data_IF_958994609042
#
_entry.id   IF_958994609042
#
_cell.length_a   1.000
_cell.length_b   1.000
_cell.length_c   1.000
_cell.angle_alpha   90.00
_cell.angle_beta   90.00
_cell.angle_gamma   90.00
#
_symmetry.space_group_name_H-M   'P 1'
#
loop_
_entity.id
_entity.type
_entity.pdbx_description
1 polymer ?
#
# COMPACT_ATOMS: atom_id res chain seq x y z
N UNK A 1 -15.41 -11.98 21.85
CA UNK A 1 -16.01 -11.09 21.13
C UNK A 1 -14.78 -10.00 20.65
N UNK A 2 -14.48 -9.91 19.70
CA UNK A 2 -12.95 -9.36 18.53
C UNK A 2 -13.92 -8.36 17.83
N UNK A 3 -13.74 -7.22 18.26
CA UNK A 3 -13.84 -6.03 17.25
C UNK A 3 -12.70 -5.21 16.92
N UNK A 4 -12.22 -5.24 15.77
CA UNK A 4 -11.08 -4.57 15.20
C UNK A 4 -11.52 -3.76 14.21
N UNK A 5 -10.88 -2.18 14.10
CA UNK A 5 -10.94 -1.38 12.53
C UNK A 5 -9.23 -1.24 12.19
N UNK A 6 -9.64 -1.50 10.58
CA UNK A 6 -8.39 -1.00 9.92
C UNK A 6 -8.47 0.24 9.03
N UNK A 7 -7.54 0.91 9.42
CA UNK A 7 -7.25 2.09 8.71
C UNK A 7 -6.69 2.40 7.15
N UNK A 8 -7.13 2.39 5.96
CA UNK A 8 -6.18 3.05 4.73
C UNK A 8 -6.26 4.47 4.61
N UNK A 9 -5.08 5.01 4.58
CA UNK A 9 -4.90 6.83 4.55
C UNK A 9 -4.57 6.54 3.29
N UNK A 10 -5.34 7.12 2.41
CA UNK A 10 -4.77 7.25 0.81
C UNK A 10 -4.97 8.37 0.17
N UNK A 11 -4.62 8.60 -0.65
CA UNK A 11 -4.40 10.13 -1.53
C UNK A 11 -5.87 11.08 -1.77
N UNK A 12 -6.51 10.33 -1.71
CA UNK A 12 -8.08 10.88 -1.54
C UNK A 12 -9.41 10.69 -0.52
N UNK A 13 -9.08 9.99 0.18
CA UNK A 13 -10.05 9.15 1.06
C UNK A 13 -9.15 8.47 2.48
N UNK A 14 -9.49 8.50 3.30
CA UNK A 14 -9.16 7.99 4.50
C UNK A 14 -10.31 6.64 4.48
N UNK A 15 -10.29 5.35 4.36
CA UNK A 15 -11.13 4.35 4.49
C UNK A 15 -11.18 3.37 5.44
N UNK A 16 -12.02 3.28 6.26
CA UNK A 16 -12.08 2.26 7.42
C UNK A 16 -12.87 1.11 7.02
N UNK A 17 -12.26 -0.36 7.66
CA UNK A 17 -13.16 -1.74 7.32
C UNK A 17 -13.10 -2.18 8.83
N UNK A 18 -14.48 -2.31 9.66
CA UNK A 18 -14.27 -2.75 11.03
C UNK A 18 -15.01 -4.33 10.82
N UNK A 19 -13.89 -4.74 11.42
CA UNK A 19 -14.56 -6.75 11.87
C UNK A 19 -14.76 -6.85 13.50
N UNK A 20 -16.02 -7.55 13.42
CA UNK A 20 -16.36 -7.84 14.85
C UNK A 20 -16.54 -9.81 14.43
N UNK A 21 -15.75 -10.06 15.36
CA UNK A 21 -15.33 -11.82 14.76
C UNK A 21 -15.29 -12.03 13.18
N UNK A 22 -14.71 -11.63 12.52
CA UNK A 22 -14.51 -12.02 11.37
C UNK A 22 -15.50 -11.21 10.39
N UNK A 23 -16.80 -10.81 10.80
CA UNK A 23 -17.84 -10.28 10.16
C UNK A 23 -17.55 -8.71 9.76
N UNK A 24 -17.70 -7.99 8.83
CA UNK A 24 -17.56 -7.17 8.82
C UNK A 24 -19.10 -5.71 9.36
N UNK A 25 -18.70 -5.02 10.47
CA UNK A 25 -19.45 -4.18 10.80
C UNK A 25 -19.58 -2.99 10.41
N UNK A 26 -18.73 -2.24 9.83
CA UNK A 26 -18.35 -0.87 9.86
C UNK A 26 -17.98 -0.72 8.51
N UNK A 27 -18.34 -0.38 7.68
CA UNK A 27 -17.33 0.24 6.08
C UNK A 27 -17.72 1.83 6.11
N UNK A 28 -16.80 2.70 6.19
CA UNK A 28 -16.90 4.12 5.81
C UNK A 28 -15.87 4.64 4.80
N UNK A 29 -15.81 6.09 4.86
CA UNK A 29 -14.48 6.79 4.08
C UNK A 29 -14.64 8.28 4.19
N UNK A 30 -13.34 8.85 4.65
CA UNK A 30 -13.79 10.33 4.66
C UNK A 30 -12.53 10.84 3.40
N UNK A 31 -12.97 11.95 3.12
CA UNK A 31 -12.29 12.63 2.17
C UNK A 31 -10.59 13.15 2.77
N UNK A 32 -9.67 12.62 1.98
CA UNK A 32 -8.53 13.44 2.26
C UNK A 32 -8.38 15.06 2.34
N UNK A 33 -9.26 15.82 2.00
CA UNK A 33 -9.24 17.18 2.08
C UNK A 33 -10.08 17.43 3.72
N UNK A 34 -11.34 16.41 3.69
CA UNK A 34 -12.32 16.69 5.35
C UNK A 34 -11.32 16.33 6.63
N UNK A 35 -10.51 15.42 6.29
CA UNK A 35 -9.39 15.05 7.12
C UNK A 35 -8.46 15.58 7.66
N UNK A 36 -8.04 16.75 6.32
CA UNK A 36 -6.87 17.85 6.11
C UNK A 36 -7.42 18.84 6.88
N UNK A 37 -8.91 18.96 6.79
CA UNK A 37 -9.13 20.40 7.75
C UNK A 37 -9.88 19.95 8.96
N UNK A 38 -10.37 18.65 9.07
CA UNK A 38 -10.47 18.37 10.66
C UNK A 38 -9.93 16.91 10.99
N UNK A 39 -8.94 16.42 11.29
CA UNK A 39 -8.36 15.53 11.97
C UNK A 39 -8.86 14.57 12.89
N UNK A 40 -9.79 15.14 13.66
CA UNK A 40 -10.75 14.81 14.45
C UNK A 40 -12.02 13.98 13.94
N UNK A 41 -12.03 13.89 12.98
CA UNK A 41 -13.08 13.29 12.30
C UNK A 41 -12.56 11.60 11.89
N UNK A 42 -11.51 11.49 12.05
CA UNK A 42 -10.54 9.95 11.83
C UNK A 42 -10.92 9.19 13.46
N UNK A 43 -10.94 10.12 14.58
CA UNK A 43 -11.55 9.85 15.81
C UNK A 43 -12.67 9.78 16.45
N UNK A 44 -13.88 10.42 15.60
CA UNK A 44 -15.04 10.30 15.28
C UNK A 44 -15.70 8.92 15.21
N UNK A 45 -15.32 8.46 13.67
CA UNK A 45 -15.65 7.32 13.23
C UNK A 45 -14.96 6.27 14.55
N UNK A 46 -14.22 6.06 15.00
CA UNK A 46 -13.61 5.00 15.41
C UNK A 46 -14.47 4.73 16.95
N UNK A 47 -14.90 6.08 17.53
CA UNK A 47 -15.36 6.24 18.42
C UNK A 47 -17.10 5.95 18.72
N UNK A 48 -17.45 6.66 17.31
CA UNK A 48 -18.57 6.15 17.15
C UNK A 48 -19.05 4.83 16.87
N UNK A 49 -18.29 3.88 16.39
CA UNK A 49 -18.07 2.32 16.47
C UNK A 49 -18.28 1.70 17.58
N UNK A 50 -18.20 2.35 18.78
CA UNK A 50 -18.41 1.61 20.17
C UNK A 50 -16.98 1.70 20.64
N UNK A 51 -16.77 0.07 21.72
CA UNK A 51 -15.97 -0.41 21.98
C UNK A 51 -14.95 -0.95 20.76
N UNK A 52 -13.45 -0.85 20.62
CA UNK A 52 -12.88 -1.12 19.83
C UNK A 52 -11.51 -1.87 20.34
N UNK A 53 -11.18 -3.42 20.06
CA UNK A 53 -10.21 -3.93 20.84
C UNK A 53 -8.74 -3.39 20.12
N UNK A 54 -8.37 -2.98 18.73
CA UNK A 54 -7.54 -2.88 18.30
C UNK A 54 -7.86 -2.12 16.82
N UNK A 55 -6.91 -0.72 16.84
CA UNK A 55 -7.06 -0.52 15.50
C UNK A 55 -5.31 -0.40 14.65
N UNK A 56 -5.91 -1.10 13.66
CA UNK A 56 -4.61 -0.97 13.03
C UNK A 56 -4.64 -0.38 11.64
N UNK A 57 -3.42 0.57 11.90
CA UNK A 57 -3.37 2.11 11.29
C UNK A 57 -1.90 2.28 10.55
N UNK A 58 -1.85 4.00 10.45
CA UNK A 58 -1.71 3.94 9.21
C UNK A 58 -0.53 3.49 8.11
N UNK A 59 -0.89 4.24 6.90
CA UNK A 59 -0.03 3.84 6.12
C UNK A 59 1.54 3.89 5.93
N UNK A 60 1.71 4.85 4.75
CA UNK A 60 3.30 5.21 4.66
C UNK A 60 4.07 4.15 4.31
N UNK A 61 5.02 4.49 4.53
CA UNK A 61 6.02 3.23 4.51
C UNK A 61 5.99 2.05 5.26
N UNK A 62 4.77 2.36 6.79
CA UNK A 62 5.12 1.18 7.57
C UNK A 62 5.74 1.35 8.67
N UNK A 63 5.23 0.88 9.92
CA UNK A 63 6.39 0.62 11.27
C UNK A 63 5.89 -1.13 11.41
N UNK A 64 7.13 -1.46 12.31
CA UNK A 64 7.16 -2.90 12.76
C UNK A 64 6.04 -3.10 13.84
N UNK A 65 4.86 -3.35 13.87
CA UNK A 65 3.83 -3.52 15.17
C UNK A 65 4.30 -2.41 16.64
N UNK A 66 4.44 -1.15 15.78
CA UNK A 66 4.43 -0.19 16.57
C UNK A 66 3.62 0.75 17.00
N UNK A 67 3.23 0.40 18.66
CA UNK A 67 1.97 1.15 19.36
C UNK A 67 1.79 2.68 19.16
N UNK A 68 1.19 3.07 18.52
CA UNK A 68 1.03 4.58 17.80
C UNK A 68 2.05 5.62 19.55
N UNK A 69 1.56 5.13 20.63
CA UNK A 69 1.69 5.97 21.85
C UNK A 69 3.21 5.44 22.06
N UNK A 70 3.94 5.03 20.86
CA UNK A 70 5.40 5.13 21.24
C UNK A 70 5.91 5.50 19.96
N UNK A 71 5.42 6.29 18.75
CA UNK A 71 5.92 6.60 17.53
C UNK A 71 6.52 8.18 18.16
N UNK A 72 7.51 8.38 18.34
CA UNK A 72 8.66 9.80 18.14
C UNK A 72 8.65 10.60 16.98
N UNK A 73 9.47 11.58 16.90
CA UNK A 73 9.43 12.25 15.49
C UNK A 73 10.49 11.39 14.55
N UNK A 74 11.49 10.08 15.43
CA UNK A 74 12.64 9.06 14.30
C UNK A 74 11.56 8.63 13.71
N UNK A 75 10.15 8.08 14.08
CA UNK A 75 9.34 6.92 13.42
C UNK A 75 8.86 7.54 12.80
N UNK A 76 7.85 8.61 12.89
CA UNK A 76 7.51 10.35 12.10
C UNK A 76 8.14 9.91 10.79
N UNK A 77 9.78 10.55 10.86
CA UNK A 77 10.16 10.24 9.66
C UNK A 77 10.54 9.33 8.94
N UNK A 78 10.25 7.65 9.32
CA UNK A 78 10.73 6.40 8.97
C UNK A 78 9.60 6.23 8.66
N UNK A 79 8.25 6.55 8.55
CA UNK A 79 6.84 6.21 8.26
C UNK A 79 6.75 7.29 6.51
N UNK A 80 7.07 8.50 6.77
CA UNK A 80 7.05 9.15 5.68
C UNK A 80 7.88 9.91 4.60
N UNK A 81 9.17 9.65 5.59
CA UNK A 81 10.51 10.11 4.85
C UNK A 81 10.20 11.68 3.92
N UNK A 82 9.45 12.24 4.62
CA UNK A 82 9.46 13.98 4.58
C UNK A 82 10.89 14.42 5.02
N UNK A 83 11.34 15.38 4.36
CA UNK A 83 12.47 15.80 5.25
C UNK A 83 11.81 17.78 5.74
N UNK A 84 12.66 17.89 6.63
CA UNK A 84 12.22 19.15 7.66
C UNK A 84 11.87 20.40 6.39
N UNK A 85 12.76 20.36 5.50
CA UNK A 85 12.98 21.37 4.52
C UNK A 85 12.08 21.55 3.21
N UNK A 86 11.61 20.29 3.12
CA UNK A 86 10.52 20.10 2.05
C UNK A 86 8.81 20.37 2.24
N UNK A 87 8.33 21.24 1.33
CA UNK A 87 7.26 21.24 1.09
C UNK A 87 5.89 19.91 1.64
N UNK A 88 4.63 20.59 2.29
CA UNK A 88 4.13 19.98 2.90
C UNK A 88 2.96 19.27 2.26
N UNK A 89 3.15 17.95 2.19
CA UNK A 89 1.88 16.75 1.75
C UNK A 89 0.84 16.85 2.31
N UNK A 90 -0.26 16.80 2.04
CA UNK A 90 -1.51 17.37 3.19
C UNK A 90 -1.59 15.67 3.76
N UNK A 91 -1.63 14.49 2.74
CA UNK A 91 -1.93 13.14 3.07
C UNK A 91 -0.90 12.96 4.19
N UNK A 92 0.36 13.32 4.54
CA UNK A 92 1.28 12.68 4.92
C UNK A 92 1.64 13.76 6.45
N UNK A 93 0.86 15.04 6.32
CA UNK A 93 0.97 15.75 7.61
C UNK A 93 -0.62 15.33 8.38
N UNK A 94 -1.30 15.04 7.26
CA UNK A 94 -3.07 14.45 7.72
C UNK A 94 -2.68 13.28 9.31
N UNK A 95 -1.92 11.90 8.34
CA UNK A 95 -0.95 10.91 9.06
C UNK A 95 -0.50 11.30 10.76
N UNK A 96 0.37 11.98 10.50
CA UNK A 96 1.00 12.96 11.44
C UNK A 96 0.17 13.68 12.45
N UNK A 97 -0.84 14.28 12.31
CA UNK A 97 -1.84 14.70 12.97
C UNK A 97 -2.78 13.62 13.84
N UNK A 98 -3.45 13.05 12.56
CA UNK A 98 -3.94 11.89 13.54
C UNK A 98 -3.22 11.21 14.54
N UNK A 99 -1.92 10.31 14.36
CA UNK A 99 -0.89 9.78 15.00
C UNK A 99 -0.93 10.65 16.64
N UNK A 100 -0.74 12.62 16.58
CA UNK A 100 -1.36 13.20 17.69
C UNK A 100 -1.98 13.32 18.54
N UNK A 101 -2.89 13.03 17.64
CA UNK A 101 -4.67 12.99 18.12
C UNK A 101 -4.46 11.70 19.24
N UNK A 102 -4.39 10.85 17.98
CA UNK A 102 -4.49 9.11 19.08
C UNK A 102 -3.54 8.70 20.35
N UNK A 103 -2.45 9.61 20.22
CA UNK A 103 -1.66 9.84 21.39
C UNK A 103 -1.80 10.24 22.47
N UNK A 104 -3.12 11.27 22.72
CA UNK A 104 -3.70 11.65 23.98
C UNK A 104 -5.13 10.98 23.82
N UNK A 105 -5.64 9.93 23.25
CA UNK A 105 -6.68 9.01 23.99
C UNK A 105 -5.84 7.66 24.41
N UNK A 106 -7.12 6.81 24.33
CA UNK A 106 -7.04 5.60 25.00
C UNK A 106 -6.90 4.82 24.18
N UNK A 107 -6.94 5.24 22.90
CA UNK A 107 -7.32 3.78 22.16
C UNK A 107 -6.24 3.52 21.57
N UNK A 108 -6.30 2.00 21.43
CA UNK A 108 -5.47 0.82 20.92
C UNK A 108 -4.93 0.99 19.97
N UNK A 109 -4.16 1.56 18.86
CA UNK A 109 -3.70 1.71 17.56
C UNK A 109 -2.46 1.22 17.75
N UNK A 110 -2.27 0.27 16.72
CA UNK A 110 -0.68 -0.06 16.08
C UNK A 110 -0.31 0.45 14.59
N UNK A 111 0.70 0.34 14.69
CA UNK A 111 0.95 0.46 13.28
C UNK A 111 1.37 -0.53 12.00
N UNK A 112 1.46 -0.69 11.04
CA UNK A 112 1.36 -1.67 10.48
C UNK A 112 2.45 -1.91 9.29
N UNK A 113 3.75 -3.14 9.39
CA UNK A 113 4.88 -2.89 8.30
C UNK A 113 4.51 -2.59 6.96
N UNK A 114 5.60 -2.32 6.51
CA UNK A 114 5.61 -2.65 4.81
C UNK A 114 6.54 -3.57 4.50
N UNK A 115 6.44 -3.94 3.31
CA UNK A 115 7.13 -5.18 2.70
C UNK A 115 8.27 -5.56 3.29
N UNK A 116 9.39 -4.35 3.04
CA UNK A 116 10.87 -4.12 3.47
C UNK A 116 11.12 -4.52 4.80
N UNK A 117 10.03 -4.41 5.86
CA UNK A 117 10.15 -5.06 7.31
C UNK A 117 10.12 -6.39 7.76
N UNK A 118 9.88 -7.18 6.48
CA UNK A 118 9.10 -8.85 6.48
C UNK A 118 10.52 -9.36 7.01
N UNK A 119 10.38 -10.56 7.91
CA UNK A 119 11.89 -11.38 7.75
C UNK A 119 11.88 -12.41 6.55
N UNK A 120 10.69 -12.35 6.12
CA UNK A 120 10.23 -13.33 5.13
C UNK A 120 10.89 -12.98 3.58
N UNK A 121 11.56 -12.19 3.94
CA UNK A 121 11.64 -10.76 2.17
C UNK A 121 13.34 -10.97 2.64
N UNK A 122 13.92 -11.96 1.83
CA UNK A 122 15.15 -12.07 1.73
C UNK A 122 16.29 -10.68 1.88
N UNK A 123 17.37 -10.04 2.98
CA UNK A 123 17.88 -9.56 2.97
C UNK A 123 18.87 -8.87 1.38
N UNK A 124 19.11 -9.67 0.59
CA UNK A 124 19.36 -9.21 -0.70
C UNK A 124 18.30 -8.76 -1.65
N UNK A 125 17.35 -9.08 -1.34
CA UNK A 125 16.14 -8.05 -2.13
C UNK A 125 16.09 -6.73 -1.75
N UNK A 126 16.74 -6.86 -0.17
CA UNK A 126 16.40 -5.02 0.70
C UNK A 126 17.18 -4.42 0.02
N UNK A 127 18.78 -4.99 -0.14
CA UNK A 127 19.84 -3.62 -0.65
C UNK A 127 19.93 -2.69 -1.36
N UNK A 128 19.92 -1.34 -0.83
CA UNK A 128 19.45 0.22 -1.54
C UNK A 128 17.90 0.56 -1.83
N UNK A 129 17.26 -0.79 -1.32
CA UNK A 129 15.55 -0.29 -1.24
C UNK A 129 15.28 -0.03 -0.52
N UNK A 130 14.10 1.10 -0.40
CA UNK A 130 13.53 1.39 0.63
C UNK A 130 11.94 0.85 0.03
N UNK A 131 11.18 0.85 -1.07
CA UNK A 131 10.00 0.68 -1.08
C UNK A 131 9.83 -0.76 -2.06
N UNK A 132 9.45 -1.53 -1.49
CA UNK A 132 9.14 -3.00 -1.94
C UNK A 132 7.89 -2.87 -1.53
N UNK A 133 6.74 -1.92 -1.24
CA UNK A 133 5.52 -2.09 -0.90
C UNK A 133 5.39 -1.65 0.34
N UNK A 134 4.56 -0.59 0.42
CA UNK A 134 4.54 0.58 1.51
C UNK A 134 3.06 -0.71 2.81
N UNK A 135 2.92 -0.05 3.62
CA UNK A 135 2.16 -0.98 4.41
C UNK A 135 0.79 -1.22 3.94
N UNK A 136 0.20 -0.22 3.08
CA UNK A 136 -1.29 -0.49 2.16
C UNK A 136 -1.59 -1.68 1.30
N UNK A 137 0.06 -1.71 1.10
CA UNK A 137 0.44 -2.73 -0.30
C UNK A 137 0.35 -4.30 0.32
N UNK A 138 0.71 -3.94 1.54
CA UNK A 138 1.27 -5.31 2.55
C UNK A 138 -0.34 -5.68 2.86
N UNK A 139 -0.96 -4.48 3.36
CA UNK A 139 -2.69 -5.09 3.61
C UNK A 139 -3.08 -5.84 2.40
N UNK A 140 -2.91 -4.95 1.28
CA UNK A 140 -3.66 -5.94 -0.01
C UNK A 140 -3.63 -7.14 -0.70
N UNK A 141 -1.94 -7.62 0.05
CA UNK A 141 -1.59 -8.87 0.58
C UNK A 141 -1.42 -9.84 1.29
N UNK A 142 -1.94 -9.46 2.23
CA UNK A 142 -3.13 -9.80 3.69
C UNK A 142 -4.39 -10.33 2.88
N UNK A 143 -5.22 -9.52 2.32
CA UNK A 143 -6.38 -9.69 1.85
C UNK A 143 -6.49 -10.74 0.59
N UNK A 144 -5.46 -10.63 0.09
CA UNK A 144 -5.17 -11.89 -1.20
C UNK A 144 -4.76 -12.98 -0.81
N UNK A 145 -4.53 -13.41 0.25
CA UNK A 145 -4.03 -14.31 0.96
C UNK A 145 -5.14 -14.92 1.45
N UNK A 146 -5.95 -14.37 2.32
CA UNK A 146 -7.53 -14.57 2.92
C UNK A 146 -8.24 -14.62 1.64
N UNK A 147 -8.06 -14.12 0.89
CA UNK A 147 -8.77 -14.27 -0.57
C UNK A 147 -8.85 -15.71 -0.99
N UNK A 148 -7.81 -15.64 -2.09
CA UNK A 148 -7.24 -16.77 -2.71
C UNK A 148 -7.43 -18.41 -1.54
N UNK A 149 -7.01 -18.32 -0.21
CA UNK A 149 -7.09 -19.52 0.78
C UNK A 149 -8.90 -19.69 0.56
N UNK A 150 -9.73 -18.98 0.60
CA UNK A 150 -11.22 -18.98 0.84
C UNK A 150 -11.74 -19.59 -0.46
N UNK A 151 -11.32 -18.65 -1.42
CA UNK A 151 -12.24 -18.82 -2.89
C UNK A 151 -11.45 -20.98 -3.31
N UNK A 152 -10.38 -20.72 -3.11
CA UNK A 152 -9.87 -22.36 -3.53
C UNK A 152 -9.44 -23.41 -2.16
N UNK A 153 -10.25 -23.20 -1.53
CA UNK A 153 -10.50 -23.91 -0.34
C UNK A 153 -9.34 -24.68 0.44
N UNK A 154 -8.52 -23.87 0.28
CA UNK A 154 -6.96 -24.32 0.43
C UNK A 154 -6.17 -23.45 1.78
N UNK A 155 -4.98 -24.13 2.42
CA UNK A 155 -4.72 -23.43 3.69
C UNK A 155 -3.88 -22.54 3.23
N UNK A 156 -3.75 -21.24 4.12
CA UNK A 156 -3.17 -19.72 3.75
C UNK A 156 -1.36 -20.23 3.42
N UNK A 157 -1.18 -21.49 4.10
CA UNK A 157 0.26 -21.77 3.83
C UNK A 157 0.51 -22.26 2.17
N UNK A 158 -0.37 -22.58 1.77
CA UNK A 158 -0.73 -23.24 -0.14
C UNK A 158 -1.20 -21.98 -0.82
N UNK A 159 -1.51 -20.65 -0.11
CA UNK A 159 -1.50 -19.42 -1.28
C UNK A 159 -0.14 -18.90 -2.22
N UNK A 160 -0.28 -18.97 -3.30
CA UNK A 160 1.13 -18.49 -3.84
C UNK A 160 0.60 -17.50 -5.31
N UNK A 161 0.87 -15.95 -5.00
CA UNK A 161 0.43 -15.21 -6.38
C UNK A 161 1.54 -14.24 -6.22
N UNK A 162 1.45 -13.88 -7.62
CA UNK A 162 1.69 -12.09 -7.88
C UNK A 162 0.44 -11.10 -7.65
N UNK A 163 -0.22 -10.39 -6.41
CA UNK A 163 -0.17 -9.54 -6.78
C UNK A 163 -0.15 -8.20 -7.43
N UNK A 164 -1.29 -7.55 -8.13
CA UNK A 164 -0.64 -6.11 -8.68
C UNK A 164 -1.96 -5.30 -8.16
N UNK A 165 -1.08 -4.28 -7.39
CA UNK A 165 -1.99 -3.35 -6.51
C UNK A 165 -2.21 -1.75 -7.92
N UNK A 166 -3.47 -1.56 -8.87
CA UNK A 166 -3.86 -0.82 -9.48
C UNK A 166 -4.38 1.02 -8.46
N UNK A 167 -3.25 1.43 -8.09
CA UNK A 167 -3.64 2.46 -7.16
C UNK A 167 -3.58 3.48 -7.67
N UNK A 168 -4.73 4.20 -7.46
CA UNK A 168 -4.31 5.55 -7.55
C UNK A 168 -3.77 6.48 -8.42
N UNK A 169 -2.73 6.60 -6.51
CA UNK A 169 -1.49 7.57 -7.05
C UNK A 169 -0.17 6.67 -7.05
N UNK A 170 -0.35 5.50 -6.34
CA UNK A 170 1.05 4.55 -6.93
C UNK A 170 0.78 3.15 -7.33
N UNK A 171 0.92 2.87 -8.35
CA UNK A 171 1.44 1.17 -8.56
C UNK A 171 2.11 0.52 -7.94
N UNK A 172 2.28 -0.97 -7.42
CA UNK A 172 2.77 -1.81 -6.81
C UNK A 172 2.58 -3.28 -7.11
N UNK A 173 3.62 -4.32 -6.89
CA UNK A 173 3.02 -5.41 -7.23
C UNK A 173 3.79 -5.92 -5.66
N UNK A 174 3.29 -7.25 -5.72
CA UNK A 174 4.17 -8.10 -4.45
C UNK A 174 3.66 -9.41 -4.62
N UNK A 175 4.71 -9.61 -4.49
CA UNK A 175 5.39 -11.70 -4.69
C UNK A 175 4.71 -12.24 -3.29
N UNK A 176 3.79 -13.13 -3.06
CA UNK A 176 3.32 -13.85 -2.23
C UNK A 176 3.58 -15.63 -3.19
N UNK A 177 4.54 -16.11 -1.81
CA UNK A 177 4.88 -17.72 -2.16
C UNK A 177 4.37 -18.33 -1.11
N UNK A 178 3.93 -19.69 -1.03
CA UNK A 178 3.61 -20.56 -0.03
C UNK A 178 3.12 -19.85 1.60
N UNK A 179 2.18 -18.98 1.33
CA UNK A 179 1.53 -18.03 2.32
C UNK A 179 2.47 -16.95 2.81
N UNK A 180 3.86 -16.94 1.92
CA UNK A 180 4.62 -15.92 3.04
C UNK A 180 4.43 -14.38 1.79
N UNK A 181 4.95 -12.85 1.85
CA UNK A 181 5.05 -11.96 1.02
C UNK A 181 7.14 -12.49 1.28
N UNK A 182 7.25 -12.66 -0.14
CA UNK A 182 8.56 -12.96 -0.58
C UNK A 182 9.60 -12.01 -0.84
N UNK A 183 8.90 -10.62 -1.50
CA UNK A 183 9.10 -9.70 -2.74
C UNK A 183 8.41 -9.15 -2.86
N UNK A 184 8.50 -7.76 -3.37
CA UNK A 184 7.98 -6.74 -3.86
C UNK A 184 8.45 -5.51 -4.21
N UNK A 185 7.61 -4.78 -5.41
CA UNK A 185 8.38 -3.84 -6.34
C UNK A 185 7.42 -2.73 -6.22
N UNK A 186 7.79 -1.49 -4.96
CA UNK A 186 6.61 -0.59 -4.86
C UNK A 186 6.52 0.35 -5.89
N UNK A 187 5.81 1.69 -5.57
CA UNK A 187 5.60 2.36 -6.21
C UNK A 187 6.85 3.48 -7.43
N UNK A 188 7.58 3.56 -5.96
CA UNK A 188 8.99 4.29 -6.43
C UNK A 188 9.80 3.50 -6.91
N UNK A 189 10.06 2.23 -7.81
CA UNK A 189 10.82 2.02 -8.21
C UNK A 189 9.91 0.74 -9.25
N UNK A 190 8.75 0.81 -9.40
CA UNK A 190 7.89 -0.07 -10.59
C UNK A 190 7.67 0.92 -11.88
N UNK A 191 7.26 0.66 -12.36
CA UNK A 191 6.61 1.82 -13.63
C UNK A 191 5.64 3.00 -13.02
N UNK A 192 5.42 3.96 -14.06
CA UNK A 192 4.44 4.79 -13.81
C UNK A 192 3.30 4.55 -13.50
N UNK A 193 2.96 5.35 -12.19
CA UNK A 193 1.52 5.46 -11.84
C UNK A 193 0.12 6.22 -12.62
N UNK A 194 -1.00 6.36 -12.31
CA UNK A 194 -1.69 7.14 -12.67
C UNK A 194 -1.18 8.99 -12.22
N UNK A 195 -0.50 8.78 -11.33
CA UNK A 195 -0.34 10.15 -10.70
C UNK A 195 1.53 10.45 -10.72
N UNK A 196 2.12 9.36 -10.20
CA UNK A 196 3.22 9.17 -10.44
C UNK A 196 4.60 8.86 -11.27
N UNK A 197 5.21 9.66 -11.32
CA UNK A 197 6.44 8.74 -12.49
C UNK A 197 6.60 7.52 -12.46
N UNK A 198 6.24 6.67 -11.25
CA UNK A 198 7.42 5.46 -11.08
C UNK A 198 8.82 5.73 -10.56
N UNK A 199 9.69 4.77 -10.83
CA UNK A 199 11.38 4.39 -10.17
C UNK A 199 11.65 5.83 -10.84
N UNK A 200 12.67 6.40 -10.59
CA UNK A 200 13.27 7.53 -10.93
C UNK A 200 14.78 6.93 -11.07
N UNK A 201 14.88 7.43 -12.37
CA UNK A 201 16.13 7.27 -13.40
C UNK A 201 17.02 7.65 -12.25
N UNK A 202 18.37 7.27 -12.03
CA UNK A 202 19.52 7.87 -11.18
C UNK A 202 19.77 9.12 -12.55
N UNK A 203 20.09 9.10 -13.51
CA UNK A 203 20.83 10.43 -14.45
C UNK A 203 19.86 11.46 -14.10
N UNK A 204 18.38 11.20 -14.35
CA UNK A 204 17.50 12.35 -13.86
C UNK A 204 17.34 13.01 -12.30
N UNK A 205 17.91 11.74 -11.40
CA UNK A 205 17.46 12.37 -10.43
C UNK A 205 19.10 13.01 -9.84
N UNK A 206 20.40 13.09 -10.52
CA UNK A 206 21.70 13.56 -10.66
C UNK A 206 21.20 14.82 -11.34
N UNK A 207 20.50 14.73 -12.36
CA UNK A 207 20.49 16.06 -13.25
C UNK A 207 19.35 17.07 -12.33
N UNK A 208 18.18 16.52 -11.37
CA UNK A 208 17.28 17.34 -10.46
C UNK A 208 18.11 18.15 -9.40
N UNK A 209 19.43 17.75 -8.88
CA UNK A 209 20.32 18.19 -7.80
C UNK A 209 19.55 18.47 -6.76
N UNK A 210 18.76 17.58 -6.08
CA UNK A 210 17.46 17.40 -4.99
C UNK A 210 16.52 17.86 -5.54
N UNK A 211 15.61 17.00 -5.02
CA UNK A 211 13.94 17.43 -5.44
C UNK A 211 13.40 17.13 -4.30
N UNK A 212 12.03 17.85 -4.16
CA UNK A 212 11.43 17.78 -2.89
C UNK A 212 10.45 16.58 -3.31
N UNK A 213 10.04 15.80 -1.97
CA UNK A 213 9.12 15.16 -1.98
C UNK A 213 8.15 14.92 -2.73
N UNK A 214 7.32 15.83 -2.87
CA UNK A 214 5.91 16.58 -4.20
C UNK A 214 6.70 16.13 -5.41
N UNK A 215 7.93 15.85 -5.80
CA UNK A 215 8.24 15.47 -6.88
C UNK A 215 7.81 14.05 -7.57
N UNK A 216 7.99 13.07 -6.54
CA UNK A 216 7.75 11.52 -6.67
C UNK A 216 6.11 11.49 -6.75
N UNK A 217 5.29 12.64 -6.78
CA UNK A 217 3.84 12.51 -6.68
C UNK A 217 3.41 12.93 -7.91
N UNK A 218 4.16 13.08 -9.09
CA UNK A 218 4.01 13.48 -10.39
C UNK A 218 4.79 12.56 -11.82
N UNK A 219 4.50 12.96 -12.81
CA UNK A 219 5.25 12.29 -13.86
C UNK A 219 4.20 11.25 -14.52
N UNK A 220 2.93 10.59 -14.10
CA UNK A 220 2.19 9.46 -14.39
C UNK A 220 1.18 10.05 -15.47
N UNK A 221 0.10 9.38 -15.37
CA UNK A 221 -1.08 9.49 -17.02
C UNK A 221 -1.12 11.22 -16.28
N UNK A 222 -1.76 10.97 -15.51
CA UNK A 222 -1.86 12.73 -15.69
C UNK A 222 -0.93 14.06 -15.72
N UNK A 223 0.37 13.78 -15.65
CA UNK A 223 1.34 14.87 -16.46
C UNK A 223 1.40 14.28 -17.27
N UNK A 224 1.39 13.36 -18.00
CA UNK A 224 1.58 12.89 -19.26
C UNK A 224 0.40 13.72 -20.34
N UNK A 225 -0.74 13.62 -20.06
CA UNK A 225 -1.72 14.16 -20.68
C UNK A 225 -2.28 15.61 -20.36
N UNK A 226 -1.27 16.32 -19.35
CA UNK A 226 -0.99 17.38 -19.06
C UNK A 226 -2.80 18.51 -18.18
N UNK A 227 -3.45 16.73 -17.71
CA UNK A 227 -4.59 17.20 -17.01
C UNK A 227 -4.28 16.63 -15.79
N UNK A 228 -4.16 17.85 -14.76
CA UNK A 228 -4.03 17.15 -13.17
C UNK A 228 -5.80 16.86 -12.57
N UNK A 229 -7.11 17.63 -13.54
CA UNK A 229 -8.12 16.86 -13.02
C UNK A 229 -8.79 15.60 -13.52
N UNK A 230 -8.13 14.98 -14.03
CA UNK A 230 -8.20 14.09 -14.87
C UNK A 230 -8.78 12.40 -14.35
N UNK A 231 -9.97 12.30 -14.45
CA UNK A 231 -10.40 11.03 -13.74
C UNK A 231 -10.25 10.08 -14.42
N UNK A 232 -10.00 8.28 -14.05
CA UNK A 232 -9.66 6.97 -14.19
C UNK A 232 -10.76 6.93 -14.96
N UNK A 233 -12.38 7.13 -15.17
CA UNK A 233 -13.22 7.03 -15.69
C UNK A 233 -13.00 7.93 -17.14
N UNK A 234 -12.96 9.33 -16.91
CA UNK A 234 -12.70 10.08 -17.97
C UNK A 234 -11.60 9.43 -18.57
N UNK A 235 -10.17 9.13 -18.41
CA UNK A 235 -8.94 8.69 -18.94
C UNK A 235 -9.74 7.16 -19.58
N UNK A 236 -10.23 6.17 -19.12
CA UNK A 236 -10.51 5.13 -19.97
C UNK A 236 -11.78 5.48 -21.44
N UNK A 237 -12.30 7.07 -21.50
CA UNK A 237 -13.42 7.03 -22.36
C UNK A 237 -12.47 7.60 -23.30
N UNK A 238 -11.12 8.33 -23.08
CA UNK A 238 -10.40 8.85 -23.86
C UNK A 238 -9.40 7.35 -24.56
N UNK A 239 -9.35 6.47 -24.04
CA UNK A 239 -8.86 4.90 -24.62
C UNK A 239 -9.49 4.65 -25.71
N UNK A 240 -11.38 4.42 -25.14
CA UNK A 240 -12.06 3.93 -25.86
C UNK A 240 -12.44 4.79 -27.37
N UNK A 241 -12.00 6.00 -27.50
CA UNK A 241 -11.76 7.27 -28.38
C UNK A 241 -11.00 6.73 -29.03
N UNK A 242 -9.85 6.15 -28.96
CA UNK A 242 -8.16 6.01 -29.67
C UNK A 242 -7.50 7.07 -29.20
N UNK A 243 -7.57 7.77 -28.95
CA UNK A 243 -6.67 9.05 -28.30
C UNK A 243 -5.29 8.27 -28.21
N UNK A 244 -4.72 9.02 -28.92
CA UNK A 244 -2.84 8.42 -28.83
C UNK A 244 -2.43 8.93 -28.13
N UNK A 245 -2.24 9.85 -27.30
CA UNK A 245 -1.55 10.58 -25.92
C UNK A 245 -1.68 9.70 -24.81
N UNK A 246 -3.27 9.42 -24.71
CA UNK A 246 -3.89 8.22 -23.37
C UNK A 246 -3.22 6.49 -23.68
N UNK A 247 -3.45 6.44 -25.04
CA UNK A 247 -2.74 4.92 -24.80
C UNK A 247 -1.15 4.77 -25.27
N UNK A 248 -0.32 5.61 -25.40
CA UNK A 248 1.06 5.88 -25.35
C UNK A 248 1.16 6.09 -23.25
N UNK A 249 0.02 7.06 -22.63
CA UNK A 249 0.43 6.80 -21.23
C UNK A 249 -0.32 5.64 -20.24
N UNK A 250 -1.01 4.97 -21.26
CA UNK A 250 -1.60 3.43 -20.43
C UNK A 250 -0.72 2.64 -20.82
N UNK A 251 0.09 2.76 -22.26
CA UNK A 251 0.83 1.58 -22.45
C UNK A 251 2.20 1.65 -21.50
N UNK A 252 2.74 2.49 -21.14
CA UNK A 252 3.71 2.96 -19.95
C UNK A 252 3.48 2.17 -18.46
N UNK A 253 2.16 2.65 -18.66
CA UNK A 253 1.12 1.89 -17.12
C UNK A 253 1.83 0.23 -17.30
N UNK A 254 0.82 -0.19 -17.66
CA UNK A 254 0.29 -1.36 -17.92
C UNK A 254 1.36 -2.29 -18.64
N UNK A 255 2.58 -1.74 -19.25
CA UNK A 255 3.98 -2.68 -19.45
C UNK A 255 4.43 -2.56 -18.38
N UNK A 256 4.85 -1.25 -17.67
CA UNK A 256 5.32 -1.35 -16.42
C UNK A 256 4.90 -2.16 -15.36
N UNK A 257 3.54 -2.66 -15.18
CA UNK A 257 3.02 -3.20 -14.10
C UNK A 257 3.61 -5.05 -14.72
N UNK A 258 3.02 -5.37 -16.25
CA UNK A 258 3.25 -6.34 -16.54
C UNK A 258 5.32 -6.80 -16.66
N UNK A 259 6.25 -5.71 -16.56
CA UNK A 259 7.72 -5.97 -15.81
C UNK A 259 7.56 -6.52 -14.81
N UNK A 260 6.93 -5.55 -13.84
CA UNK A 260 6.97 -6.16 -12.15
C UNK A 260 6.37 -7.10 -12.28
N UNK A 261 5.31 -7.70 -12.96
CA UNK A 261 5.25 -8.84 -12.91
C UNK A 261 5.84 -10.15 -13.01
N UNK A 262 6.74 -10.08 -14.06
CA UNK A 262 7.98 -10.77 -14.77
C UNK A 262 8.97 -11.21 -14.10
N UNK A 263 9.33 -9.89 -13.28
CA UNK A 263 10.40 -9.65 -12.05
C UNK A 263 10.01 -10.53 -10.96
N UNK A 264 9.03 -10.72 -10.79
CA UNK A 264 8.43 -11.25 -9.23
C UNK A 264 8.11 -12.88 -9.70
N UNK A 265 7.95 -13.18 -10.46
CA UNK A 265 7.81 -14.89 -11.26
C UNK A 265 9.30 -15.17 -11.17
N UNK A 266 10.50 -14.66 -10.81
CA UNK A 266 11.86 -15.09 -10.42
C UNK A 266 11.88 -15.38 -8.77
N UNK A 267 10.71 -14.25 -7.88
CA UNK A 267 10.81 -14.42 -6.46
C UNK A 267 9.63 -15.57 -6.46
N UNK A 268 8.68 -15.48 -7.00
CA UNK A 268 7.27 -16.67 -6.66
C UNK A 268 7.10 -17.85 -7.18
N UNK A 269 7.82 -18.92 -7.28
CA UNK A 269 8.25 -20.10 -8.38
C UNK A 269 6.68 -20.81 -9.06
N UNK A 270 5.46 -20.44 -8.32
CA UNK A 270 4.47 -21.22 -9.02
C UNK A 270 3.24 -20.36 -8.79
N UNK A 271 3.28 -19.36 -9.12
CA UNK A 271 1.61 -18.25 -9.02
C UNK A 271 0.71 -19.29 -9.09
N UNK A 272 -0.31 -19.16 -8.72
CA UNK A 272 -1.63 -20.00 -9.26
C UNK A 272 -2.38 -19.27 -9.73
N UNK A 273 -1.83 -17.36 -9.38
CA UNK A 273 -2.64 -16.67 -10.28
C UNK A 273 -1.79 -15.25 -10.20
N UNK A 274 -2.46 -14.33 -11.26
CA UNK A 274 -2.01 -13.19 -10.55
C UNK A 274 -3.27 -12.40 -10.22
N UNK A 275 -2.90 -11.70 -8.93
CA UNK A 275 -4.13 -11.10 -8.45
C UNK A 275 -4.04 -9.38 -8.44
N UNK A 276 -5.78 -9.18 -8.93
CA UNK A 276 -5.64 -7.28 -9.22
C UNK A 276 -6.28 -6.95 -8.06
N UNK A 277 -5.99 -5.62 -7.92
CA UNK A 277 -6.43 -4.95 -6.47
C UNK A 277 -6.16 -3.42 -6.57
N UNK A 278 -6.99 -2.47 -6.12
CA UNK A 278 -6.93 -1.18 -6.09
C UNK A 278 -7.49 -0.34 -7.17
N UNK A 279 -7.60 1.09 -6.34
CA UNK A 279 -8.86 1.85 -6.99
C UNK A 279 -9.15 1.43 -8.72
N UNK A 280 -8.06 1.59 -9.87
CA UNK A 280 -8.02 1.40 -10.98
C UNK A 280 -9.00 0.11 -11.35
N UNK A 281 -9.21 -0.77 -11.14
CA UNK A 281 -9.97 -2.16 -10.86
C UNK A 281 -11.22 -1.79 -10.91
N UNK A 282 -12.03 -0.99 -10.80
CA UNK A 282 -13.15 -0.52 -10.75
C UNK A 282 -13.60 0.10 -11.79
N UNK A 283 -12.54 0.47 -12.70
CA UNK A 283 -12.76 0.64 -13.92
C UNK A 283 -12.77 0.00 -15.14
N UNK A 284 -14.12 -1.21 -16.01
CA UNK A 284 -13.95 -2.13 -16.28
C UNK A 284 -12.66 -1.92 -17.74
N UNK A 285 -12.53 -0.99 -18.31
CA UNK A 285 -11.90 -1.13 -19.32
C UNK A 285 -10.33 -1.25 -19.28
N UNK A 286 -9.71 -0.35 -18.03
CA UNK A 286 -8.68 -0.49 -17.41
C UNK A 286 -8.00 -1.88 -17.28
N UNK A 287 -9.43 -2.53 -16.32
CA UNK A 287 -9.15 -3.70 -16.01
C UNK A 287 -8.75 -4.95 -17.18
N UNK A 288 -10.31 -4.87 -17.60
CA UNK A 288 -10.20 -5.89 -19.06
C UNK A 288 -9.01 -5.58 -19.64
N UNK A 289 -8.47 -4.30 -20.49
CA UNK A 289 -7.36 -4.49 -20.74
C UNK A 289 -5.66 -4.86 -20.25
N UNK A 290 -5.41 -4.75 -19.00
CA UNK A 290 -4.44 -5.26 -18.43
C UNK A 290 -4.57 -6.62 -18.50
N UNK A 291 -6.14 -7.19 -17.81
CA UNK A 291 -6.01 -8.43 -17.66
C UNK A 291 -5.61 -9.67 -19.02
N UNK A 292 -5.98 -8.67 -20.29
CA UNK A 292 -5.66 -9.18 -21.57
C UNK A 292 -4.33 -9.06 -21.79
N UNK A 293 -3.55 -8.51 -21.40
CA UNK A 293 -1.88 -8.21 -21.50
C UNK A 293 -1.24 -9.01 -20.97
N UNK A 294 -1.50 -9.84 -19.35
CA UNK A 294 -1.37 -10.55 -18.36
C UNK A 294 -1.67 -11.64 -18.77
N UNK A 295 -2.43 -12.03 -19.78
CA UNK A 295 -2.60 -13.77 -20.28
C UNK A 295 -0.97 -14.47 -20.83
N UNK A 296 0.18 -13.19 -21.23
CA UNK A 296 0.73 -13.84 -21.95
C UNK A 296 1.72 -14.46 -20.99
N UNK A 297 1.21 -14.09 -19.65
CA UNK A 297 2.04 -15.17 -18.58
C UNK A 297 1.35 -16.91 -18.42
N UNK A 298 0.78 -16.95 -18.72
CA UNK A 298 0.37 -17.91 -18.85
C UNK A 298 -0.72 -18.65 -17.27
N UNK A 299 -0.89 -17.34 -16.52
CA UNK A 299 -1.06 -17.60 -15.66
C UNK A 299 -2.84 -16.86 -15.07
N UNK A 300 -3.37 -17.79 -14.24
CA UNK A 300 -5.07 -16.96 -14.63
C UNK A 300 -4.85 -15.65 -13.75
N UNK A 301 -5.34 -14.96 -14.38
CA UNK A 301 -6.04 -13.30 -13.37
C UNK A 301 -6.79 -13.03 -13.27
N UNK A 302 -6.65 -12.47 -12.03
CA UNK A 302 -8.33 -13.08 -10.91
C UNK A 302 -8.12 -11.30 -10.04
N UNK A 303 -9.50 -11.15 -10.08
CA UNK A 303 -9.71 -9.77 -8.93
C UNK A 303 -9.53 -10.12 -7.77
N UNK A 304 -9.19 -9.48 -6.71
CA UNK A 304 -9.31 -10.20 -5.41
C UNK A 304 -11.05 -9.78 -5.23
N UNK A 305 -11.42 -10.93 -4.09
CA UNK A 305 -13.11 -10.71 -3.87
C UNK A 305 -12.61 -9.81 -2.50
N UNK A 306 -13.28 -8.95 -2.26
CA UNK A 306 -13.27 -7.62 -1.19
C UNK A 306 -14.47 -8.66 -0.29
N UNK A 307 -14.03 -7.87 1.09
CA UNK A 307 -15.04 -8.53 2.31
C UNK A 307 -16.07 -7.46 2.01
N UNK A 308 -16.33 -6.21 1.17
CA UNK A 308 -16.89 -4.79 1.40
C UNK A 308 -16.68 -4.37 0.00
N UNK A 309 -18.16 -3.34 -0.40
CA UNK A 309 -17.84 -3.03 -1.68
C UNK A 309 -17.33 -1.69 -1.30
N UNK A 310 -17.57 -1.14 -0.42
CA UNK A 310 -17.13 0.59 0.18
C UNK A 310 -15.70 1.00 0.64
N UNK A 311 -15.43 0.14 1.09
CA UNK A 311 -13.92 0.32 1.76
C UNK A 311 -12.56 -0.09 1.00
N UNK A 312 -11.34 0.05 0.92
CA UNK A 312 -10.55 -0.21 -0.14
C UNK A 312 -9.85 -1.64 0.21
N UNK A 313 -9.53 -2.24 0.00
CA UNK A 313 -8.89 -3.61 -0.09
C UNK A 313 -8.05 -3.15 1.33
N UNK A 314 -6.94 -2.35 1.26
CA UNK A 314 -6.01 -2.24 2.03
C UNK A 314 -6.97 -2.05 3.62
N UNK A 315 -7.62 -1.20 3.23
CA UNK A 315 -8.31 -1.03 4.48
C UNK A 315 -8.63 -2.36 5.40
N UNK A 316 -9.59 -3.11 4.34
CA UNK A 316 -9.85 -4.86 4.70
C UNK A 316 -8.89 -5.45 5.52
N UNK A 317 -7.38 -5.26 4.71
CA UNK A 317 -6.40 -6.54 4.96
C UNK A 317 -5.84 -5.72 6.13
N UNK A 318 -5.89 -4.57 6.52
CA UNK A 318 -5.59 -3.86 7.53
C UNK A 318 -6.29 -4.44 8.84
N UNK A 319 -7.63 -4.39 9.00
CA UNK A 319 -8.72 -5.39 10.21
C UNK A 319 -8.48 -6.41 10.00
N UNK A 320 -8.39 -7.71 8.63
CA UNK A 320 -7.77 -8.83 9.06
C UNK A 320 -6.49 -9.09 9.82
N UNK A 321 -5.40 -8.12 9.44
CA UNK A 321 -4.60 -8.15 10.69
C UNK A 321 -4.52 -7.86 11.73
N UNK A 322 -5.71 -6.81 12.22
CA UNK A 322 -5.80 -6.44 13.77
C UNK A 322 -6.54 -7.52 14.17
N UNK A 323 -7.61 -8.35 13.88
CA UNK A 323 -8.21 -9.28 14.10
C UNK A 323 -7.39 -10.25 14.42
N UNK A 324 -6.53 -10.56 13.48
CA UNK A 324 -5.42 -11.61 13.88
C UNK A 324 -4.27 -11.65 14.63
N UNK A 325 -3.69 -10.54 14.93
CA UNK A 325 -2.80 -9.68 15.85
C UNK A 325 -3.71 -10.14 17.44
N UNK A 326 -4.98 -10.19 17.34
CA UNK A 326 -5.50 -10.20 18.94
C UNK A 326 -6.13 -11.44 19.61
N UNK A 327 -5.98 -12.64 18.05
CA UNK A 327 -6.33 -13.72 18.23
C UNK A 327 -7.79 -14.07 18.35
N UNK A 328 -8.40 -13.47 16.80
CA UNK A 328 -9.39 -13.55 16.56
C UNK A 328 -9.54 -14.48 15.43
N UNK A 329 -10.53 -14.37 14.51
CA UNK A 329 -10.81 -15.61 13.38
C UNK A 329 -9.37 -15.55 12.40
N UNK A 330 -9.26 -14.26 12.33
CA UNK A 330 -7.30 -14.38 11.15
C UNK A 330 -6.26 -14.81 11.87
N UNK A 331 -6.33 -15.38 13.23
CA UNK A 331 -5.06 -15.59 13.66
C UNK A 331 -4.18 -16.02 13.20
N UNK A 332 -4.39 -17.32 12.45
CA UNK A 332 -3.96 -18.41 11.76
C UNK A 332 -2.92 -18.27 10.50
N UNK A 333 -3.94 -17.21 9.74
CA UNK A 333 -3.59 -16.44 8.89
C UNK A 333 -2.16 -15.28 9.31
N UNK A 334 -2.23 -14.66 9.92
CA UNK A 334 -1.24 -14.07 10.40
C UNK A 334 0.05 -14.46 10.72
N UNK A 335 -0.66 -15.66 11.37
CA UNK A 335 0.71 -16.24 11.80
C UNK A 335 1.56 -17.06 10.99
N UNK A 336 0.73 -17.60 9.78
CA UNK A 336 1.33 -18.75 8.78
C UNK A 336 1.96 -16.90 8.09
N UNK A 337 1.71 -16.01 8.27
CA UNK A 337 2.34 -15.09 6.73
C UNK A 337 3.34 -14.49 7.84
N UNK A 338 3.63 -14.79 9.05
CA UNK A 338 4.69 -14.56 10.09
C UNK A 338 5.03 -13.33 10.70
N UNK A 339 3.75 -11.95 10.10
CA UNK A 339 3.60 -10.55 10.51
C UNK A 339 4.12 -10.21 11.78
N UNK A 340 3.77 -10.93 12.75
CA UNK A 340 4.61 -10.53 14.43
C UNK A 340 6.07 -10.91 14.18
N UNK A 341 6.67 -11.18 13.07
CA UNK A 341 8.02 -11.14 13.69
C UNK A 341 8.49 -9.86 12.68
N UNK A 342 8.12 -9.41 12.41
CA UNK A 342 8.75 -8.11 11.26
C UNK A 342 9.53 -7.15 12.21
N UNK A 343 10.27 -6.41 11.78
CA UNK A 343 11.35 -5.83 12.44
C UNK A 343 12.25 -4.65 11.77
N UNK A 344 13.07 -4.09 12.29
CA UNK A 344 13.94 -2.77 11.22
C UNK A 344 13.13 -1.98 10.69
N UNK A 345 14.22 -0.54 10.32
CA UNK A 345 13.25 0.75 9.75
C UNK A 345 13.55 0.13 7.82
N UNK A 346 13.10 0.99 7.51
CA UNK A 346 12.87 1.61 5.60
C UNK A 346 14.30 2.02 5.56
N UNK A 347 15.10 2.28 6.48
CA UNK A 347 16.60 2.69 6.14
C UNK A 347 18.12 2.18 6.30
N UNK A 348 17.33 0.89 6.94
CA UNK A 348 18.65 -0.10 7.55
C UNK A 348 19.64 -0.49 6.34
N UNK A 349 19.06 -0.99 4.94
CA UNK A 349 19.20 -1.72 4.04
C UNK A 349 20.18 -0.71 3.07
N UNK A 350 20.18 0.63 3.40
CA UNK A 350 21.46 1.41 2.84
C UNK A 350 22.24 0.99 2.87
N UNK A 351 23.46 0.67 1.86
CA UNK A 351 24.39 0.58 1.79
C UNK A 351 25.41 1.56 0.97
N UNK A 352 25.39 2.68 1.01
CA UNK A 352 25.96 3.90 0.49
C UNK A 352 26.54 4.49 1.57
N UNK A 353 27.44 5.31 1.63
CA UNK A 353 28.82 6.35 2.21
C UNK A 353 27.49 7.28 3.43
N UNK A 354 26.80 8.03 2.62
CA UNK A 354 26.01 8.61 3.05
C UNK A 354 24.58 8.17 4.19
N UNK A 355 24.39 6.52 4.10
CA UNK A 355 23.36 5.68 4.51
C UNK A 355 23.27 6.75 6.18
N UNK A 356 24.48 7.01 6.90
CA UNK A 356 23.86 7.35 8.56
C UNK A 356 23.08 9.00 8.34
N UNK A 357 23.91 9.24 7.71
CA UNK A 357 23.11 10.96 7.05
C UNK A 357 21.88 10.63 7.11
N UNK A 358 21.27 10.13 6.06
CA UNK A 358 19.99 9.87 5.53
C UNK A 358 19.08 9.19 6.94
N UNK A 359 19.99 8.12 7.69
CA UNK A 359 19.33 8.37 8.98
C UNK A 359 18.67 8.70 10.11
N UNK A 360 20.06 9.33 10.16
CA UNK A 360 19.66 10.96 11.00
C UNK A 360 18.98 12.00 10.62
N UNK A 361 18.43 12.37 9.10
CA UNK A 361 17.81 13.32 8.71
C UNK A 361 16.84 13.91 10.18
N UNK A 362 16.10 12.92 10.64
CA UNK A 362 15.20 13.51 11.58
C UNK A 362 15.18 14.51 12.64
N UNK A 363 16.87 14.43 13.02
CA UNK A 363 17.59 14.68 14.15
C UNK A 363 17.44 16.55 13.37
N UNK A 364 17.26 17.11 12.55
CA UNK A 364 17.47 18.03 11.52
C UNK A 364 15.91 18.64 11.66
N UNK A 365 15.05 18.27 11.86
CA UNK A 365 13.75 18.52 12.67
C UNK A 365 13.20 19.56 13.21
#
# INVERSE_FOLDING_TARGET
>A
MVRVIGIDPGTRSFDFCGLEDGSVFLETSITSVEVAENPQSILDVITEAGNIDLVAGPSGYGLPLLPASAVTEKEFFQLVLVRHDDDKIPVLEAIKDMVRLVQKTKINMVFIPGVIHLHSVPIWRKHNRIDLGTADKLCCAILGVYDQARRLKIAAKETAFVLVELGYGYPAAVGVDNGLVVDGIGGTIGGPGFLTLGGMDGELAYLLRGFSKGTLFQGGVMSLLEDSTLSPEAFAELLKQDDQKAKEAWNAVAEGLSKSVAALTISVSEPREILLSGRLTRVPFLVNDLTSRMKQFGIPVTQVQRLSDKSKEAAQGAAIFADGLIGGPSAALVDTMRLKECSGTVLDWISLPQANQIRDMYKEA
#
